data_IF_522222949076
#
_entry.id   IF_522222949076
#
_cell.length_a   1.000
_cell.length_b   1.000
_cell.length_c   1.000
_cell.angle_alpha   90.00
_cell.angle_beta   90.00
_cell.angle_gamma   90.00
#
_symmetry.space_group_name_H-M   'P 1'
#
loop_
_entity.id
_entity.type
_entity.pdbx_description
1 polymer ?
#
# COMPACT_ATOMS: atom_id res chain seq x y z
N UNK A 1 9.30 -7.97 -45.95
CA UNK A 1 8.25 -6.63 -46.72
C UNK A 1 7.49 -6.33 -45.32
N UNK A 2 6.79 -5.10 -45.43
CA UNK A 2 6.05 -4.09 -45.36
C UNK A 2 4.96 -4.39 -43.85
N UNK A 3 5.02 -3.71 -42.96
CA UNK A 3 5.15 -1.81 -42.99
C UNK A 3 4.71 -1.62 -41.99
N UNK A 4 5.51 -0.65 -41.03
CA UNK A 4 5.04 0.57 -39.59
C UNK A 4 3.65 0.82 -39.44
N UNK A 5 3.78 0.99 -38.24
CA UNK A 5 3.50 1.51 -37.09
C UNK A 5 2.14 2.51 -37.15
N UNK A 6 2.27 2.97 -35.98
CA UNK A 6 0.72 4.17 -35.42
C UNK A 6 0.54 5.67 -35.64
N UNK A 7 -0.12 6.30 -35.32
CA UNK A 7 0.03 7.25 -34.83
C UNK A 7 -1.26 8.26 -34.92
N UNK A 8 -1.43 8.69 -33.38
CA UNK A 8 -2.45 9.85 -32.64
C UNK A 8 -1.83 11.09 -32.36
N UNK A 9 -2.46 11.90 -31.81
CA UNK A 9 -2.48 12.89 -32.39
C UNK A 9 -3.34 14.59 -32.91
N UNK A 10 -4.14 15.30 -32.26
CA UNK A 10 -4.48 16.10 -31.24
C UNK A 10 -4.33 17.37 -31.95
N UNK A 11 -5.06 18.47 -32.22
CA UNK A 11 -5.28 19.75 -31.90
C UNK A 11 -4.87 20.87 -33.01
N UNK A 12 -5.55 21.62 -33.70
CA UNK A 12 -5.89 23.07 -33.25
C UNK A 12 -7.17 23.34 -34.07
N UNK A 13 -7.53 25.07 -33.47
CA UNK A 13 -8.92 25.51 -34.34
C UNK A 13 -8.19 26.88 -34.18
N UNK A 14 -8.31 27.46 -35.67
CA UNK A 14 -8.18 28.36 -36.09
C UNK A 14 -9.67 29.10 -36.72
N UNK A 15 -10.39 30.38 -36.34
CA UNK A 15 -11.63 30.82 -36.55
C UNK A 15 -10.88 32.41 -37.06
N UNK A 16 -11.48 32.77 -38.05
CA UNK A 16 -11.55 34.38 -38.87
C UNK A 16 -11.83 34.31 -40.08
N UNK A 17 -12.57 35.34 -40.94
CA UNK A 17 -13.41 36.30 -39.97
C UNK A 17 -14.47 37.22 -41.31
N UNK A 18 -15.35 38.25 -40.88
CA UNK A 18 -15.98 39.01 -41.74
C UNK A 18 -15.85 38.69 -43.18
N UNK A 19 -16.79 39.09 -43.76
CA UNK A 19 -17.06 40.11 -44.68
C UNK A 19 -18.56 40.15 -45.49
N UNK A 20 -19.04 41.26 -44.83
CA UNK A 20 -20.60 41.52 -45.67
C UNK A 20 -20.27 43.33 -45.57
N UNK A 21 -21.13 44.40 -46.85
CA UNK A 21 -22.18 43.57 -47.14
C UNK A 21 -22.26 43.77 -48.87
N UNK A 22 -23.13 43.91 -49.28
CA UNK A 22 -23.79 44.68 -50.02
C UNK A 22 -25.22 44.31 -50.18
N UNK A 23 -26.43 45.62 -49.99
CA UNK A 23 -27.69 45.99 -49.67
C UNK A 23 -27.91 45.59 -50.92
N UNK A 24 -29.49 45.20 -51.53
CA UNK A 24 -30.03 45.84 -52.10
C UNK A 24 -31.86 44.75 -52.30
N UNK A 25 -32.36 45.42 -51.79
CA UNK A 25 -33.87 45.10 -51.41
C UNK A 25 -34.29 45.76 -52.30
N UNK A 26 -35.40 45.25 -53.01
CA UNK A 26 -36.50 45.54 -52.62
C UNK A 26 -37.91 44.79 -52.91
N UNK A 27 -38.83 45.36 -52.21
CA UNK A 27 -40.28 44.46 -52.49
C UNK A 27 -40.96 43.44 -51.68
N UNK A 28 -41.11 43.48 -50.19
CA UNK A 28 -42.04 42.57 -49.53
C UNK A 28 -43.29 42.30 -50.25
N UNK A 29 -43.07 41.43 -51.14
CA UNK A 29 -44.73 40.75 -51.24
C UNK A 29 -45.13 40.23 -50.02
N UNK A 30 -46.29 40.29 -49.10
CA UNK A 30 -46.89 39.72 -48.29
C UNK A 30 -47.25 38.21 -48.80
N UNK A 31 -46.96 37.47 -48.12
CA UNK A 31 -46.90 35.82 -48.19
C UNK A 31 -47.87 35.57 -46.46
N UNK A 32 -48.88 35.74 -46.08
CA UNK A 32 -49.52 35.03 -44.85
C UNK A 32 -49.40 33.60 -45.38
N UNK A 33 -49.21 32.88 -44.04
CA UNK A 33 -49.32 31.73 -44.01
C UNK A 33 -48.13 30.36 -45.10
N UNK A 34 -47.48 30.16 -44.25
CA UNK A 34 -46.36 28.52 -44.55
C UNK A 34 -45.93 28.54 -42.78
N UNK A 35 -46.17 28.59 -41.78
CA UNK A 35 -44.79 28.48 -40.84
C UNK A 35 -45.16 26.90 -41.07
N UNK A 36 -43.93 26.82 -42.10
CA UNK A 36 -43.56 25.66 -42.35
C UNK A 36 -43.57 24.28 -41.11
N UNK A 37 -44.15 23.21 -41.60
CA UNK A 37 -44.89 22.05 -40.68
C UNK A 37 -43.41 21.44 -40.94
N UNK A 38 -42.35 21.31 -41.27
CA UNK A 38 -40.94 21.11 -41.47
C UNK A 38 -39.94 21.71 -40.80
N UNK A 39 -39.96 22.77 -39.92
CA UNK A 39 -39.14 23.44 -38.86
C UNK A 39 -39.71 23.25 -37.07
N UNK A 40 -41.20 23.05 -37.13
CA UNK A 40 -41.63 22.38 -35.89
C UNK A 40 -41.46 20.55 -36.31
N UNK A 41 -41.55 20.06 -37.13
CA UNK A 41 -40.82 18.53 -37.16
C UNK A 41 -39.34 18.75 -37.12
N UNK A 42 -38.44 19.61 -37.34
CA UNK A 42 -37.59 19.93 -37.12
C UNK A 42 -36.62 20.24 -35.29
N UNK A 43 -37.92 20.88 -35.17
CA UNK A 43 -37.52 20.62 -33.34
C UNK A 43 -38.06 20.01 -33.13
N UNK A 44 -39.30 19.20 -33.26
CA UNK A 44 -39.68 17.99 -32.41
C UNK A 44 -38.36 16.44 -32.77
N UNK A 45 -37.56 16.71 -33.95
CA UNK A 45 -36.61 15.62 -33.83
C UNK A 45 -35.18 15.63 -33.11
N UNK A 46 -34.78 17.04 -32.96
CA UNK A 46 -33.54 17.70 -31.96
C UNK A 46 -33.94 17.67 -31.00
N UNK A 47 -35.40 17.69 -30.36
CA UNK A 47 -35.73 17.43 -28.98
C UNK A 47 -35.89 15.88 -28.63
N UNK A 48 -36.44 15.23 -29.78
CA UNK A 48 -36.14 13.77 -29.19
C UNK A 48 -34.62 13.11 -29.54
N UNK A 49 -33.82 13.63 -29.75
CA UNK A 49 -32.92 13.37 -29.96
C UNK A 49 -31.97 14.11 -28.75
N UNK A 50 -31.94 15.06 -28.70
CA UNK A 50 -31.84 15.36 -27.20
C UNK A 50 -32.31 14.51 -25.82
N UNK A 51 -33.63 14.29 -25.78
CA UNK A 51 -34.43 13.11 -24.85
C UNK A 51 -33.73 12.16 -24.76
N UNK A 52 -33.15 11.63 -26.03
CA UNK A 52 -32.96 9.97 -26.10
C UNK A 52 -31.08 10.27 -25.74
N UNK A 53 -30.53 11.18 -25.89
CA UNK A 53 -29.01 11.38 -25.26
C UNK A 53 -29.24 11.89 -23.96
N UNK A 54 -30.04 12.38 -23.15
CA UNK A 54 -30.25 12.51 -21.47
C UNK A 54 -30.33 11.42 -21.27
N UNK A 55 -31.46 10.51 -21.45
CA UNK A 55 -31.64 9.12 -21.09
C UNK A 55 -30.46 7.98 -21.56
N UNK A 56 -29.72 8.22 -22.52
CA UNK A 56 -28.09 7.58 -22.48
C UNK A 56 -27.27 8.19 -21.29
N UNK A 57 -27.20 9.02 -21.27
CA UNK A 57 -26.30 10.20 -20.41
C UNK A 57 -26.50 9.71 -19.12
N UNK A 58 -28.38 9.94 -18.60
CA UNK A 58 -28.82 9.19 -17.44
C UNK A 58 -28.18 7.61 -16.88
N UNK A 59 -28.57 6.82 -18.08
CA UNK A 59 -27.75 5.27 -17.79
C UNK A 59 -26.42 5.28 -17.47
N UNK A 60 -25.80 5.50 -18.54
CA UNK A 60 -23.98 6.00 -17.46
C UNK A 60 -23.86 6.57 -16.41
N UNK A 61 -24.71 7.43 -16.20
CA UNK A 61 -24.32 7.88 -14.80
C UNK A 61 -24.56 7.22 -14.07
N UNK A 62 -25.99 6.06 -13.97
CA UNK A 62 -26.52 4.84 -13.17
C UNK A 62 -25.30 3.88 -13.20
N UNK A 63 -24.65 3.53 -14.36
CA UNK A 63 -24.00 2.52 -14.11
C UNK A 63 -22.07 2.75 -13.92
N UNK A 64 -22.21 4.77 -13.66
CA UNK A 64 -20.92 4.54 -12.86
C UNK A 64 -21.03 4.80 -11.51
N UNK A 65 -22.07 4.84 -11.38
CA UNK A 65 -22.47 4.92 -9.63
C UNK A 65 -22.37 3.38 -9.24
N UNK A 66 -22.88 2.95 -9.86
CA UNK A 66 -23.08 1.74 -9.94
C UNK A 66 -21.50 0.67 -9.19
N UNK A 67 -21.03 0.90 -10.63
CA UNK A 67 -19.30 0.30 -10.42
C UNK A 67 -18.33 1.16 -9.50
N UNK A 68 -18.71 2.38 -8.91
CA UNK A 68 -18.48 3.21 -7.95
C UNK A 68 -18.56 2.35 -6.38
N UNK A 69 -19.67 2.08 -6.29
CA UNK A 69 -19.88 1.72 -4.99
C UNK A 69 -19.06 0.26 -5.17
N UNK A 70 -19.76 -0.73 -6.27
CA UNK A 70 -19.12 -2.17 -6.22
C UNK A 70 -17.07 -1.83 -6.23
N UNK A 71 -16.52 -0.55 -6.49
CA UNK A 71 -15.13 -0.46 -6.55
C UNK A 71 -14.85 -0.23 -4.61
N UNK A 72 -15.78 0.78 -4.45
CA UNK A 72 -15.49 0.99 -2.75
C UNK A 72 -15.40 -0.27 -1.77
N UNK A 73 -16.61 -1.08 -2.28
CA UNK A 73 -16.57 -3.00 -1.68
C UNK A 73 -15.19 -3.35 -1.85
N UNK A 74 -15.11 -3.35 -3.00
CA UNK A 74 -13.78 -4.46 -3.22
C UNK A 74 -12.33 -3.74 -2.82
N UNK A 75 -12.51 -2.38 -2.27
CA UNK A 75 -11.22 -1.47 -2.15
C UNK A 75 -11.38 -2.13 -0.41
N UNK A 76 -12.61 -1.94 0.21
CA UNK A 76 -12.31 -2.35 1.91
C UNK A 76 -12.49 -4.15 2.02
N UNK A 77 -12.94 -4.41 1.22
CA UNK A 77 -12.52 -6.10 1.37
C UNK A 77 -10.83 -6.17 1.13
N UNK A 78 -10.68 -5.47 0.23
CA UNK A 78 -8.82 -5.64 0.11
C UNK A 78 -8.22 -5.15 1.25
N UNK A 79 -8.03 -4.00 1.93
CA UNK A 79 -7.94 -3.42 3.19
C UNK A 79 -8.34 -4.21 3.93
N UNK A 80 -9.15 -5.02 4.52
CA UNK A 80 -9.61 -6.31 5.45
C UNK A 80 -8.92 -7.25 5.70
N UNK A 81 -8.53 -8.03 4.04
CA UNK A 81 -7.67 -8.70 3.76
C UNK A 81 -6.15 -8.13 4.01
N UNK A 82 -5.64 -7.07 3.70
CA UNK A 82 -4.38 -6.90 3.78
C UNK A 82 -4.37 -6.74 5.70
N UNK A 83 -5.62 -6.29 6.20
CA UNK A 83 -5.22 -6.49 8.00
C UNK A 83 -5.46 -7.42 8.07
N UNK A 84 -6.02 -8.20 8.09
CA UNK A 84 -6.02 -9.97 8.05
C UNK A 84 -4.41 -10.65 7.44
N UNK A 85 -3.94 -10.47 6.99
CA UNK A 85 -2.49 -11.15 6.25
C UNK A 85 -1.62 -10.27 7.05
N UNK A 86 -1.94 -9.31 7.89
CA UNK A 86 -0.89 -8.83 8.79
C UNK A 86 0.07 -9.99 10.30
N UNK A 87 -0.94 -10.32 10.45
CA UNK A 87 -1.10 -11.70 11.02
C UNK A 87 0.14 -12.49 11.19
N UNK A 88 0.03 -12.85 9.96
CA UNK A 88 1.58 -13.56 9.03
C UNK A 88 2.80 -12.50 9.52
N UNK A 89 2.95 -11.82 9.18
CA UNK A 89 3.70 -10.29 8.68
C UNK A 89 4.07 -10.08 10.18
N UNK A 90 3.50 -9.96 11.31
CA UNK A 90 3.72 -9.83 12.66
C UNK A 90 4.38 -11.31 13.03
N UNK A 91 4.18 -12.57 13.35
CA UNK A 91 5.14 -13.24 13.64
C UNK A 91 6.31 -13.47 13.09
N UNK A 92 6.70 -12.82 11.46
CA UNK A 92 7.51 -13.30 10.99
C UNK A 92 8.42 -11.76 11.61
N UNK A 93 7.90 -10.45 11.91
CA UNK A 93 8.52 -9.35 12.67
C UNK A 93 8.79 -9.55 14.22
N UNK A 94 8.54 -10.07 14.75
CA UNK A 94 8.37 -10.81 16.25
C UNK A 94 9.13 -11.78 16.23
N UNK A 95 9.68 -12.72 15.39
CA UNK A 95 10.90 -13.45 15.06
C UNK A 95 12.12 -12.75 14.61
N UNK A 96 12.06 -12.37 13.84
CA UNK A 96 13.38 -11.33 13.54
C UNK A 96 14.03 -10.30 14.58
N UNK A 97 12.97 -9.69 15.23
CA UNK A 97 13.26 -8.71 16.22
C UNK A 97 13.80 -9.58 17.25
N UNK A 98 13.50 -10.70 17.86
CA UNK A 98 13.66 -11.44 18.89
C UNK A 98 15.22 -12.06 18.62
N UNK A 99 15.21 -12.73 16.84
CA UNK A 99 16.61 -12.72 16.12
C UNK A 99 17.90 -11.98 16.77
N UNK A 100 17.19 -10.46 16.15
CA UNK A 100 18.64 -9.65 16.98
C UNK A 100 18.94 -9.21 17.96
N UNK A 101 17.67 -9.33 18.40
CA UNK A 101 18.36 -9.26 20.25
C UNK A 101 18.97 -10.31 20.97
N UNK A 102 18.80 -11.29 20.54
CA UNK A 102 19.72 -12.52 20.45
C UNK A 102 21.26 -12.26 20.36
N UNK A 103 21.33 -11.96 18.95
CA UNK A 103 22.43 -11.68 18.58
C UNK A 103 23.13 -10.52 19.47
N UNK A 104 22.41 -9.62 19.51
CA UNK A 104 23.17 -8.45 20.62
C UNK A 104 23.21 -8.87 22.29
N UNK A 105 22.42 -9.60 22.62
CA UNK A 105 22.56 -10.27 23.41
C UNK A 105 23.96 -11.02 23.97
N UNK A 106 24.21 -11.80 22.61
CA UNK A 106 25.41 -13.12 23.05
C UNK A 106 26.63 -12.02 22.62
N UNK A 107 26.56 -11.35 21.87
CA UNK A 107 27.61 -10.26 21.79
C UNK A 107 28.51 -9.53 22.90
N UNK A 108 27.23 -8.80 23.92
CA UNK A 108 27.07 -8.15 24.98
C UNK A 108 27.66 -9.33 26.53
N UNK A 109 27.33 -11.02 25.66
CA UNK A 109 27.98 -11.72 26.66
C UNK A 109 29.56 -12.05 25.99
N UNK A 110 29.80 -11.57 25.13
CA UNK A 110 31.20 -12.13 24.28
C UNK A 110 30.72 -13.67 24.21
N UNK A 111 30.22 -13.91 23.78
CA UNK A 111 29.93 -15.31 23.47
C UNK A 111 29.62 -15.72 21.85
N UNK A 112 30.32 -16.74 21.77
CA UNK A 112 29.74 -16.83 20.03
C UNK A 112 28.39 -17.90 20.39
N UNK A 113 27.57 -17.02 18.70
CA UNK A 113 26.73 -18.41 18.77
C UNK A 113 26.44 -20.18 18.75
N UNK A 114 25.74 -20.80 19.45
CA UNK A 114 25.84 -22.41 19.49
C UNK A 114 26.02 -22.86 17.66
N UNK A 115 27.01 -23.23 17.29
CA UNK A 115 27.79 -24.08 15.87
C UNK A 115 27.99 -23.33 15.01
N UNK A 116 28.89 -22.47 15.54
CA UNK A 116 29.85 -21.60 15.13
C UNK A 116 29.35 -20.84 13.87
N UNK A 117 28.11 -20.37 13.53
CA UNK A 117 27.53 -19.55 12.62
C UNK A 117 28.37 -18.73 12.37
N UNK A 118 28.55 -18.51 11.09
CA UNK A 118 28.68 -16.78 10.80
C UNK A 118 27.28 -16.36 10.13
N UNK A 119 27.35 -15.24 10.07
CA UNK A 119 26.07 -14.46 10.04
C UNK A 119 26.51 -13.84 8.45
N UNK A 120 25.71 -14.28 7.48
CA UNK A 120 25.58 -13.74 6.07
C UNK A 120 25.28 -14.86 4.98
N UNK A 121 25.87 -16.16 4.92
CA UNK A 121 25.25 -16.96 3.72
C UNK A 121 24.63 -18.16 4.54
N UNK A 122 23.20 -18.54 3.65
CA UNK A 122 22.79 -19.76 4.36
C UNK A 122 21.87 -20.60 3.67
N UNK A 123 22.29 -21.80 2.91
CA UNK A 123 21.32 -22.88 2.27
C UNK A 123 19.99 -23.25 2.98
N UNK A 124 19.20 -23.32 2.30
CA UNK A 124 17.83 -24.25 3.19
C UNK A 124 18.05 -25.52 4.33
N UNK A 125 18.89 -25.81 4.18
CA UNK A 125 19.58 -26.93 4.98
C UNK A 125 20.18 -25.77 6.62
N UNK A 126 20.98 -25.30 6.32
CA UNK A 126 21.45 -24.22 7.05
C UNK A 126 20.47 -23.05 7.56
N UNK A 127 19.20 -22.99 7.11
CA UNK A 127 18.18 -22.69 8.13
C UNK A 127 17.35 -23.29 8.99
N UNK A 128 17.11 -24.57 9.02
CA UNK A 128 16.73 -25.27 10.07
C UNK A 128 17.83 -25.17 11.33
N UNK A 129 18.98 -25.42 10.52
CA UNK A 129 20.53 -25.76 11.76
C UNK A 129 20.44 -23.98 12.63
N UNK A 130 20.57 -23.08 11.56
CA UNK A 130 20.36 -21.62 12.37
C UNK A 130 19.23 -21.31 13.14
N UNK A 131 17.92 -22.03 12.72
CA UNK A 131 16.54 -21.91 14.04
C UNK A 131 17.09 -22.33 15.15
N UNK A 132 17.22 -23.38 15.30
CA UNK A 132 18.14 -24.48 16.07
C UNK A 132 18.56 -23.82 16.92
N UNK A 133 19.97 -23.66 16.29
CA UNK A 133 20.93 -22.58 17.07
C UNK A 133 20.86 -21.25 17.44
N UNK A 134 19.58 -20.67 17.50
CA UNK A 134 19.28 -19.68 17.79
C UNK A 134 18.02 -19.83 19.11
N UNK A 135 17.35 -20.85 18.92
CA UNK A 135 16.16 -21.42 20.04
C UNK A 135 17.40 -21.91 21.02
N UNK A 136 18.62 -22.02 21.14
CA UNK A 136 19.38 -23.04 21.88
C UNK A 136 19.73 -21.20 22.82
N UNK A 137 20.57 -20.71 21.37
CA UNK A 137 21.36 -19.17 21.59
C UNK A 137 19.93 -18.30 22.79
N UNK A 138 18.89 -18.28 22.53
CA UNK A 138 17.60 -17.68 23.24
C UNK A 138 17.46 -18.19 24.46
N UNK A 139 17.61 -19.21 25.04
CA UNK A 139 17.22 -20.12 26.11
C UNK A 139 18.80 -19.72 27.04
N UNK A 140 20.14 -19.84 26.54
CA UNK A 140 21.04 -19.24 26.89
C UNK A 140 21.33 -18.10 27.79
N UNK A 141 20.39 -16.73 27.26
CA UNK A 141 20.67 -15.82 27.46
C UNK A 141 20.12 -15.35 29.13
N UNK A 142 21.09 -14.63 29.75
CA UNK A 142 20.88 -14.80 31.14
C UNK A 142 19.85 -13.05 31.39
N UNK A 143 19.03 -13.06 32.45
CA UNK A 143 18.11 -11.93 32.75
C UNK A 143 18.90 -10.91 32.86
N UNK A 144 20.39 -11.29 33.73
CA UNK A 144 21.35 -9.67 33.81
C UNK A 144 21.42 -9.80 32.61
N UNK A 145 21.59 -9.85 32.28
CA UNK A 145 22.08 -9.78 30.46
C UNK A 145 21.30 -8.72 30.44
N UNK A 146 20.03 -8.63 29.92
CA UNK A 146 18.91 -7.98 29.41
C UNK A 146 18.34 -6.51 30.15
N UNK A 147 19.02 -7.18 31.42
CA UNK A 147 19.04 -5.78 32.42
C UNK A 147 19.96 -4.32 32.36
N UNK A 148 21.07 -5.27 31.44
CA UNK A 148 22.11 -4.29 31.88
C UNK A 148 21.93 -3.13 30.18
N UNK A 149 21.28 -4.17 29.33
CA UNK A 149 20.69 -3.40 28.38
C UNK A 149 19.56 -2.40 28.13
N UNK A 150 19.08 -2.29 29.79
CA UNK A 150 18.18 -1.69 29.86
C UNK A 150 17.05 -2.12 29.53
N UNK A 151 16.67 -3.28 29.85
CA UNK A 151 15.34 -4.35 29.05
C UNK A 151 14.92 -4.86 30.56
N UNK A 152 13.41 -4.84 30.54
CA UNK A 152 12.88 -6.13 31.52
C UNK A 152 12.72 -7.15 32.00
N UNK A 153 12.41 -7.78 32.85
CA UNK A 153 11.83 -9.63 32.59
C UNK A 153 11.25 -9.79 31.69
N UNK A 154 10.09 -9.10 31.06
CA UNK A 154 9.13 -9.17 30.02
C UNK A 154 9.51 -9.77 28.84
N UNK A 155 11.49 -9.18 28.21
CA UNK A 155 11.79 -9.01 27.26
C UNK A 155 12.83 -10.59 27.43
N UNK A 156 13.00 -11.09 28.63
CA UNK A 156 13.41 -12.40 28.79
C UNK A 156 12.85 -13.75 28.85
N UNK A 157 11.33 -13.51 29.26
CA UNK A 157 10.12 -14.11 29.02
C UNK A 157 9.77 -14.51 27.61
N UNK A 158 9.86 -13.01 26.63
CA UNK A 158 9.86 -13.51 25.33
C UNK A 158 11.13 -14.18 24.57
N UNK A 159 11.88 -14.12 24.81
CA UNK A 159 13.27 -14.89 24.49
C UNK A 159 13.20 -16.05 25.22
N UNK A 160 12.58 -16.35 26.23
CA UNK A 160 12.12 -17.82 26.37
C UNK A 160 11.38 -18.97 25.39
N UNK A 161 10.50 -18.11 24.90
CA UNK A 161 9.30 -18.35 24.32
C UNK A 161 9.59 -18.27 22.60
N UNK A 162 11.30 -17.97 22.04
CA UNK A 162 11.12 -17.48 20.95
C UNK A 162 11.20 -18.76 19.96
N UNK A 163 11.47 -20.07 20.72
CA UNK A 163 11.26 -21.33 19.86
C UNK A 163 9.85 -21.23 19.34
N UNK A 164 8.50 -20.69 19.78
CA UNK A 164 7.60 -21.18 19.27
C UNK A 164 7.43 -19.88 17.87
N UNK A 165 7.91 -18.59 17.50
CA UNK A 165 7.97 -17.77 16.66
C UNK A 165 8.94 -18.04 15.64
N UNK A 166 10.61 -18.89 16.15
CA UNK A 166 11.65 -19.04 15.11
C UNK A 166 11.03 -19.76 13.79
N UNK A 167 10.21 -20.16 13.52
CA UNK A 167 10.07 -20.87 12.20
C UNK A 167 9.51 -20.36 11.23
N UNK A 168 9.05 -18.90 11.65
CA UNK A 168 8.61 -17.22 10.78
C UNK A 168 9.57 -16.67 10.70
N UNK A 169 11.39 -16.91 11.31
CA UNK A 169 12.02 -15.94 10.70
C UNK A 169 12.71 -16.02 9.55
N UNK A 170 13.11 -14.57 8.98
CA UNK A 170 13.23 -14.50 7.59
C UNK A 170 14.68 -14.75 7.47
N UNK A 171 15.25 -14.89 5.87
CA UNK A 171 16.36 -15.35 5.66
C UNK A 171 17.31 -13.91 6.66
N UNK A 172 16.87 -12.87 6.30
CA UNK A 172 17.71 -11.23 6.77
C UNK A 172 16.89 -10.56 7.79
N UNK A 173 17.16 -10.78 9.29
CA UNK A 173 16.32 -9.78 10.37
C UNK A 173 16.11 -8.37 9.72
N UNK A 174 17.07 -7.79 9.29
CA UNK A 174 17.40 -6.34 8.67
C UNK A 174 16.12 -6.24 8.20
N UNK A 175 16.09 -7.09 6.91
CA UNK A 175 14.64 -6.74 6.28
C UNK A 175 13.40 -6.55 6.68
N UNK A 176 13.15 -6.64 7.73
CA UNK A 176 11.52 -6.33 8.28
C UNK A 176 12.10 -5.14 9.38
N UNK A 177 12.75 -4.68 9.42
CA UNK A 177 13.06 -3.79 10.42
C UNK A 177 12.11 -2.64 9.91
N UNK A 178 12.75 -1.61 9.08
CA UNK A 178 11.52 -0.68 8.42
C UNK A 178 10.06 -0.92 8.40
N UNK A 179 9.71 -2.13 8.22
CA UNK A 179 8.16 -1.90 7.81
C UNK A 179 7.46 -2.41 9.15
N UNK A 180 8.33 -3.12 10.08
CA UNK A 180 7.65 -3.15 11.26
C UNK A 180 7.96 -1.73 11.85
N UNK A 181 9.06 -1.04 12.09
CA UNK A 181 8.61 0.34 12.55
C UNK A 181 7.28 1.33 12.11
N UNK A 182 7.39 0.86 10.65
CA UNK A 182 5.73 1.62 10.24
C UNK A 182 4.94 0.97 10.74
N UNK A 183 4.76 -0.14 10.85
CA UNK A 183 3.88 -0.58 11.30
C UNK A 183 2.80 -0.53 12.44
N UNK A 184 4.47 -0.27 13.51
CA UNK A 184 4.08 -0.05 14.82
C UNK A 184 3.83 1.46 15.28
N UNK A 185 4.36 2.39 14.56
CA UNK A 185 4.05 3.43 14.57
C UNK A 185 2.59 3.63 13.72
N UNK A 186 1.84 3.44 12.82
CA UNK A 186 0.76 3.31 12.45
C UNK A 186 -0.43 2.76 13.57
N UNK A 187 -0.08 2.15 14.33
CA UNK A 187 -0.77 0.96 14.95
C UNK A 187 -0.34 1.30 16.91
N UNK A 188 0.23 2.37 16.77
CA UNK A 188 0.32 2.71 18.02
C UNK A 188 -0.60 3.25 19.11
N UNK A 189 -2.29 3.90 18.36
CA UNK A 189 -3.08 4.11 18.98
C UNK A 189 -3.97 2.62 19.56
N UNK A 190 -3.66 2.30 18.25
CA UNK A 190 -4.60 0.28 18.60
C UNK A 190 -4.18 -0.43 19.17
N UNK A 191 -2.67 -0.82 19.41
CA UNK A 191 -2.41 -1.35 20.19
C UNK A 191 -1.18 -0.72 20.71
N UNK A 192 -1.49 -0.02 22.10
CA UNK A 192 -0.53 0.66 22.27
C UNK A 192 0.81 -0.11 23.00
N UNK A 193 0.18 -1.44 23.71
CA UNK A 193 0.94 -2.19 24.61
C UNK A 193 1.99 -2.63 23.63
N UNK A 194 1.74 -3.47 22.50
CA UNK A 194 2.74 -3.66 21.42
C UNK A 194 3.43 -2.96 21.14
N UNK A 195 3.35 -1.34 20.79
CA UNK A 195 3.93 0.01 20.74
C UNK A 195 5.12 -0.16 21.81
N UNK A 196 4.94 -0.25 23.01
CA UNK A 196 5.62 0.02 24.02
C UNK A 196 6.71 -1.04 24.35
N UNK A 197 6.03 -2.40 24.16
CA UNK A 197 6.72 -3.05 24.34
C UNK A 197 7.90 -3.17 23.03
N UNK A 198 7.61 -3.18 22.19
CA UNK A 198 8.38 -3.53 20.64
C UNK A 198 9.34 -2.24 20.58
N UNK A 199 8.90 -0.87 20.43
CA UNK A 199 9.73 0.50 20.29
C UNK A 199 10.90 0.55 21.14
N UNK A 200 11.23 -0.45 22.30
CA UNK A 200 12.27 0.11 23.10
C UNK A 200 13.27 -1.28 22.80
N UNK A 201 12.65 -2.01 22.01
CA UNK A 201 13.89 -3.10 21.25
C UNK A 201 14.81 -2.28 20.02
N UNK A 202 14.21 -1.40 19.97
CA UNK A 202 14.86 -0.78 18.38
C UNK A 202 16.00 -0.08 18.82
N UNK A 203 16.26 0.93 19.96
CA UNK A 203 17.52 1.70 19.75
C UNK A 203 18.57 0.36 20.62
N UNK A 204 17.95 -1.08 21.19
CA UNK A 204 19.18 -2.04 21.31
C UNK A 204 19.42 -2.86 20.43
N UNK A 205 18.46 -3.02 19.35
CA UNK A 205 18.72 -3.99 18.42
C UNK A 205 19.36 -2.68 17.12
N UNK A 206 19.29 -1.85 16.89
CA UNK A 206 19.66 -1.14 15.34
C UNK A 206 20.07 -0.02 15.73
N UNK A 207 20.55 0.68 17.19
CA UNK A 207 21.05 1.82 17.49
C UNK A 207 20.22 2.92 16.93
N UNK A 208 18.70 2.94 16.95
CA UNK A 208 18.04 3.67 16.46
C UNK A 208 16.69 4.13 16.90
N UNK A 209 16.11 4.80 17.09
CA UNK A 209 14.37 5.30 17.60
C UNK A 209 13.25 4.44 16.19
N UNK A 210 12.67 4.00 16.98
CA UNK A 210 11.35 3.49 16.05
C UNK A 210 10.95 4.64 15.44
N UNK A 211 11.02 5.97 15.58
CA UNK A 211 10.60 6.95 14.40
C UNK A 211 11.96 7.06 13.05
N UNK A 212 12.83 6.86 13.88
CA UNK A 212 13.93 6.89 12.51
C UNK A 212 14.35 5.76 11.72
N UNK A 213 13.44 4.69 12.56
CA UNK A 213 13.73 2.97 11.37
C UNK A 213 12.21 3.48 10.90
N UNK A 214 10.92 4.26 11.17
CA UNK A 214 9.93 4.44 10.78
C UNK A 214 10.13 5.31 9.25
N UNK A 215 11.27 5.97 8.96
CA UNK A 215 11.33 7.29 8.61
C UNK A 215 12.10 7.07 7.22
N UNK A 216 12.67 5.77 7.28
CA UNK A 216 14.03 5.89 6.46
C UNK A 216 13.46 5.46 5.02
N UNK A 217 12.19 5.04 5.01
CA UNK A 217 11.36 4.76 3.29
C UNK A 217 9.95 5.97 3.15
#
# INVERSE_FOLDING_TARGET
>A
MSKRLPSGRVSRSVSRGNGLPLVSDPIRSVQEAAWDDDDYQSIDATHYALKTVNKHIERRLSKLQANTTRLKRELWLLQRHIKEFRHPLFENWEADMLTRLIEVAHAHQHRKLPGGVVLGQSSFAERENLTHAFSIAAKGIRQSTLQKLGLSEKYHQALQRYSEVAPYRSTNPFQTEFAFAKWLVEEQENRPELYTFWSKLFPVCYDRSIQQSASIF
#
